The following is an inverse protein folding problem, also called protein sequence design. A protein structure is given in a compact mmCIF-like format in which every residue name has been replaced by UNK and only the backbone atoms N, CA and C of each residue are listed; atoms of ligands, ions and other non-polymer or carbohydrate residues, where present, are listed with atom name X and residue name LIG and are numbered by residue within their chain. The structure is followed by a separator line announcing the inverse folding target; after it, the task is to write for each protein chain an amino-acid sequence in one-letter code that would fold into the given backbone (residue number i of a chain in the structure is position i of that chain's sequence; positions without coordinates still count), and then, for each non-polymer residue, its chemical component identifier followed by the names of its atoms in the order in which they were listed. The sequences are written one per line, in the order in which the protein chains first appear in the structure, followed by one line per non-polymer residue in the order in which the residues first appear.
data_IF_698514169627
#
_entry.id   IF_698514169627
#
_cell.length_a   1.000
_cell.length_b   1.000
_cell.length_c   1.000
_cell.angle_alpha   90.00
_cell.angle_beta   90.00
_cell.angle_gamma   90.00
#
_symmetry.space_group_name_H-M   'P 1'
#
loop_
_entity.id
_entity.type
_entity.pdbx_description
1 polymer ?
#
# COMPACT_ATOMS: atom_id res chain seq x y z
N UNK A 1 -11.51 -2.69 -16.38
CA UNK A 1 -11.02 -4.07 -15.99
C UNK A 1 -11.07 -5.21 -15.58
N UNK A 2 -11.28 -6.59 -15.39
CA UNK A 2 -11.79 -7.71 -14.43
C UNK A 2 -11.06 -8.26 -13.82
N UNK A 3 -11.48 -9.08 -12.64
CA UNK A 3 -10.24 -10.18 -11.76
C UNK A 3 -9.90 -11.22 -12.69
N UNK A 4 -10.18 -11.45 -14.04
CA UNK A 4 -9.50 -12.47 -14.72
C UNK A 4 -8.54 -11.96 -15.70
N UNK A 5 -8.61 -10.70 -15.73
CA UNK A 5 -7.73 -9.75 -16.29
C UNK A 5 -6.45 -9.33 -15.86
N UNK A 6 -6.36 -9.68 -14.33
CA UNK A 6 -5.08 -9.24 -13.71
C UNK A 6 -4.53 -10.14 -12.84
N UNK A 7 -5.39 -12.06 -13.18
CA UNK A 7 -5.09 -13.15 -13.36
C UNK A 7 -3.71 -13.55 -13.74
N UNK A 8 -2.84 -13.10 -13.69
CA UNK A 8 -1.45 -12.84 -14.88
C UNK A 8 0.32 -13.07 -14.15
N UNK A 9 1.01 -13.03 -14.44
CA UNK A 9 2.56 -13.00 -13.98
C UNK A 9 2.51 -11.22 -14.10
N UNK A 10 3.39 -10.76 -12.76
CA UNK A 10 3.94 -9.68 -12.68
C UNK A 10 4.95 -9.78 -12.35
N UNK A 11 5.80 -8.66 -13.30
CA UNK A 11 7.05 -8.03 -13.06
C UNK A 11 7.46 -7.73 -11.22
N UNK A 12 6.51 -7.51 -10.72
CA UNK A 12 6.37 -6.54 -9.03
C UNK A 12 5.10 -6.32 -8.65
N UNK A 13 4.84 -6.55 -7.47
CA UNK A 13 3.61 -6.23 -6.80
C UNK A 13 3.37 -5.41 -5.68
N UNK A 14 2.83 -4.50 -5.25
CA UNK A 14 3.15 -3.61 -4.30
C UNK A 14 1.76 -3.34 -3.62
N UNK A 15 1.55 -3.43 -2.34
CA UNK A 15 0.27 -2.30 -1.58
C UNK A 15 0.77 -1.04 -1.80
N UNK A 16 -0.87 -0.05 -1.76
CA UNK A 16 -0.87 0.95 -1.66
C UNK A 16 -1.55 1.12 -0.39
N UNK A 17 -1.15 0.68 0.61
CA UNK A 17 -1.43 0.91 2.02
C UNK A 17 -2.84 0.84 2.29
N UNK A 18 -3.68 1.31 3.18
CA UNK A 18 -4.91 1.22 3.96
C UNK A 18 -4.61 1.03 5.48
N UNK A 19 -3.73 -0.44 5.42
CA UNK A 19 -3.79 -0.83 6.45
C UNK A 19 -2.19 -2.15 6.30
N UNK A 20 -1.91 -2.46 6.60
CA UNK A 20 -0.53 -4.09 6.65
C UNK A 20 -0.78 -4.98 5.98
N UNK A 21 -2.31 -5.70 6.02
CA UNK A 21 -2.32 -6.75 5.71
C UNK A 21 -2.63 -7.17 4.38
N UNK A 22 -2.54 -5.90 3.42
CA UNK A 22 -2.22 -6.48 1.60
C UNK A 22 -0.86 -6.79 1.40
N UNK A 23 0.26 -5.99 2.37
CA UNK A 23 1.75 -6.28 2.52
C UNK A 23 1.82 -7.64 3.04
N UNK A 24 1.58 -8.20 4.08
CA UNK A 24 1.41 -9.11 4.59
C UNK A 24 1.00 -10.22 4.01
N UNK A 25 -0.03 -10.05 2.86
CA UNK A 25 -0.48 -11.56 2.37
C UNK A 25 0.27 -11.64 1.42
N UNK A 26 0.64 -10.32 0.49
CA UNK A 26 2.01 -10.73 -0.61
C UNK A 26 3.20 -11.33 -0.05
N UNK A 27 3.92 -11.23 1.21
CA UNK A 27 4.68 -12.03 1.60
C UNK A 27 4.47 -13.20 1.84
N UNK A 28 3.14 -13.65 2.49
CA UNK A 28 2.96 -15.08 3.02
C UNK A 28 2.86 -16.30 1.51
N UNK A 29 2.30 -15.03 0.48
CA UNK A 29 1.95 -15.79 -0.67
C UNK A 29 3.38 -16.00 -1.65
N UNK A 30 4.75 -15.29 -1.38
CA UNK A 30 5.40 -15.16 -2.15
C UNK A 30 5.66 -14.31 -3.02
N UNK A 31 4.45 -13.10 -3.30
CA UNK A 31 3.82 -12.34 -4.61
C UNK A 31 4.75 -11.43 -4.59
N UNK A 32 5.81 -10.54 -3.10
CA UNK A 32 6.53 -9.55 -2.89
C UNK A 32 7.98 -10.28 -2.49
N UNK A 33 9.00 -9.92 -2.40
CA UNK A 33 10.33 -10.39 -1.67
C UNK A 33 10.73 -9.24 -0.89
N UNK A 34 9.67 -8.13 -0.71
CA UNK A 34 10.26 -6.99 -0.51
C UNK A 34 9.06 -6.51 0.45
N UNK A 35 8.93 -5.17 1.59
CA UNK A 35 7.87 -4.33 1.63
C UNK A 35 8.14 -2.92 0.76
N UNK A 36 6.73 -2.91 0.40
CA UNK A 36 6.57 -1.72 -0.23
C UNK A 36 6.80 -0.23 0.88
N UNK A 37 6.75 0.83 0.31
CA UNK A 37 6.68 2.37 1.17
C UNK A 37 5.92 2.16 1.88
N UNK A 38 4.66 2.23 2.03
CA UNK A 38 3.66 2.22 2.77
C UNK A 38 2.81 0.99 3.62
N UNK A 39 3.52 -0.02 3.26
CA UNK A 39 3.22 -1.16 3.65
C UNK A 39 2.87 -1.91 5.40
N UNK A 40 3.49 -1.07 6.27
CA UNK A 40 3.25 -1.21 7.41
C UNK A 40 2.60 0.66 8.77
N UNK A 41 2.23 0.89 7.47
CA UNK A 41 1.60 2.47 7.80
C UNK A 41 -0.21 2.04 7.25
N UNK A 42 -0.78 2.90 8.41
CA UNK A 42 -2.03 3.49 8.48
C UNK A 42 -2.39 4.75 7.34
N UNK A 43 -2.90 4.17 6.26
CA UNK A 43 -2.77 5.43 4.66
C UNK A 43 -4.48 5.30 4.61
N UNK A 44 -5.44 5.49 5.37
CA UNK A 44 -6.73 5.30 4.94
C UNK A 44 -7.38 6.39 3.94
N UNK A 45 -6.71 7.12 3.52
CA UNK A 45 -7.29 8.13 2.66
C UNK A 45 -6.67 8.09 0.91
N UNK A 46 -7.16 7.29 0.11
CA UNK A 46 -6.50 7.55 -1.10
C UNK A 46 -6.28 8.28 -1.84
N UNK A 47 -6.95 9.65 -1.68
CA UNK A 47 -6.45 11.05 -1.98
C UNK A 47 -5.16 11.08 -1.81
N UNK A 48 -5.02 10.97 -0.01
CA UNK A 48 -3.65 11.51 0.24
C UNK A 48 -2.42 10.46 -0.25
N UNK A 49 -3.12 9.30 -0.61
CA UNK A 49 -1.64 8.55 -1.41
C UNK A 49 -1.33 8.99 -2.60
N UNK A 50 -2.70 9.08 -3.75
CA UNK A 50 -2.28 9.78 -4.24
C UNK A 50 -1.64 11.36 -4.46
N UNK A 51 -1.82 12.28 -3.38
CA UNK A 51 -1.24 12.69 -3.39
C UNK A 51 0.58 12.55 -3.20
N UNK A 52 0.67 11.53 -2.42
CA UNK A 52 1.85 11.18 -2.14
C UNK A 52 2.73 10.30 -3.26
N UNK A 53 1.88 9.41 -4.08
CA UNK A 53 2.59 9.17 -5.35
C UNK A 53 3.01 10.26 -6.58
N UNK A 54 1.97 11.45 -6.83
CA UNK A 54 2.11 12.18 -7.37
C UNK A 54 3.35 13.18 -7.35
N UNK A 55 3.36 13.46 -5.81
CA UNK A 55 4.44 13.87 -5.09
C UNK A 55 6.02 13.49 -5.59
N UNK A 56 5.70 12.11 -5.89
CA UNK A 56 7.17 11.08 -5.79
C UNK A 56 7.61 10.93 -4.56
N UNK A 57 6.61 11.33 -3.37
CA UNK A 57 7.21 10.84 -1.94
C UNK A 57 7.92 12.47 -1.87
N UNK A 58 7.96 13.04 -2.58
CA UNK A 58 8.79 14.54 -1.87
C UNK A 58 8.48 15.25 -0.32
N UNK A 59 9.51 15.10 0.10
CA UNK A 59 8.98 15.78 1.86
C UNK A 59 8.43 14.52 3.21
N UNK A 60 8.34 13.52 2.24
CA UNK A 60 7.37 12.24 3.03
C UNK A 60 8.57 11.92 4.16
N UNK A 61 7.82 11.71 5.59
CA UNK A 61 8.41 11.33 7.09
C UNK A 61 9.63 12.45 6.96
N UNK A 62 9.68 14.10 6.60
CA UNK A 62 11.09 14.67 7.27
C UNK A 62 10.29 14.94 8.56
N UNK A 63 11.04 14.91 9.50
CA UNK A 63 11.05 14.86 10.79
C UNK A 63 10.30 16.48 11.27
N UNK A 64 10.62 17.56 10.35
CA UNK A 64 9.68 18.78 10.76
C UNK A 64 8.18 18.66 10.21
N UNK A 65 7.79 17.60 9.47
CA UNK A 65 6.06 17.05 8.73
C UNK A 65 5.83 15.77 10.19
N UNK A 66 6.66 15.50 10.75
CA UNK A 66 6.02 14.64 11.96
C UNK A 66 5.49 15.06 13.37
N UNK A 67 4.72 14.45 13.23
CA UNK A 67 3.67 14.68 14.73
C UNK A 67 3.55 13.27 15.34
N UNK A 68 3.59 13.39 16.75
CA UNK A 68 2.91 12.37 17.76
C UNK A 68 1.62 12.60 17.91
N UNK A 69 0.68 11.61 17.76
CA UNK A 69 -0.74 11.26 17.43
C UNK A 69 -0.99 10.85 19.13
N UNK A 70 -0.12 9.76 19.11
CA UNK A 70 -0.62 8.55 20.31
C UNK A 70 -0.13 7.57 20.37
N UNK A 71 -0.09 6.87 21.47
CA UNK A 71 0.31 5.09 21.46
C UNK A 71 -0.33 4.33 20.53
N UNK A 72 0.28 3.15 20.51
CA UNK A 72 -0.89 2.46 19.74
C UNK A 72 -1.06 1.30 20.86
N UNK A 73 -2.60 0.86 20.76
CA UNK A 73 -3.01 -0.31 21.78
C UNK A 73 -2.23 -0.93 22.53
N UNK A 74 -0.84 -1.64 22.14
CA UNK A 74 -0.32 -1.89 22.69
C UNK A 74 1.34 -1.21 23.98
N UNK A 75 0.63 -0.06 23.88
CA UNK A 75 1.78 0.92 24.32
C UNK A 75 3.38 1.00 24.28
N UNK A 76 3.20 -0.43 23.22
CA UNK A 76 5.22 -0.86 22.44
C UNK A 76 5.13 0.52 21.60
N UNK A 77 4.90 1.38 20.82
CA UNK A 77 4.67 1.72 19.83
C UNK A 77 4.15 3.04 19.72
N UNK A 78 5.17 3.72 19.36
CA UNK A 78 4.34 5.25 18.65
C UNK A 78 3.73 5.33 17.56
N UNK A 79 2.45 5.96 17.48
CA UNK A 79 1.92 7.11 16.07
C UNK A 79 2.73 7.80 15.80
N UNK A 80 2.86 8.08 14.55
CA UNK A 80 3.69 8.96 14.49
C UNK A 80 3.18 9.69 13.04
N UNK A 81 2.29 10.62 12.74
CA UNK A 81 1.59 10.93 11.62
C UNK A 81 2.93 12.30 10.39
N UNK A 82 3.14 11.53 9.16
CA UNK A 82 3.05 12.57 8.57
C UNK A 82 1.95 13.81 8.01
N UNK A 83 2.18 15.03 8.40
CA UNK A 83 1.10 15.81 8.30
C UNK A 83 0.69 16.54 6.70
N UNK A 84 1.68 16.23 6.07
CA UNK A 84 1.78 16.21 4.72
C UNK A 84 0.66 15.46 3.68
N UNK A 85 1.16 14.06 4.55
CA UNK A 85 0.09 13.13 3.50
C UNK A 85 -0.65 12.41 3.92
N UNK A 86 -1.08 13.12 5.99
CA UNK A 86 -1.83 12.02 6.92
C UNK A 86 -1.82 10.35 6.76
N UNK A 87 -0.76 10.46 6.63
CA UNK A 87 -0.40 8.74 6.92
C UNK A 87 0.31 8.60 8.18
N UNK A 88 -0.44 7.44 9.00
CA UNK A 88 0.37 6.98 10.45
C UNK A 88 1.15 5.94 10.09
N UNK A 89 2.41 5.84 11.11
CA UNK A 89 3.39 5.11 11.36
C UNK A 89 2.94 3.78 12.35
N UNK A 90 3.05 2.82 11.99
CA UNK A 90 2.24 1.69 12.77
C UNK A 90 3.51 0.86 13.65
N UNK A 91 4.65 0.64 12.99
CA UNK A 91 5.62 -0.58 13.46
C UNK A 91 7.00 0.07 13.64
N UNK A 92 7.12 1.02 13.14
CA UNK A 92 8.42 1.42 13.27
C UNK A 92 8.93 2.20 14.55
N UNK A 93 8.50 2.99 15.28
CA UNK A 93 8.69 3.89 16.85
C UNK A 93 8.52 3.04 17.57
N UNK A 94 9.28 2.14 17.77
CA UNK A 94 8.96 1.27 19.31
C UNK A 94 9.22 2.36 21.01
N UNK A 95 8.47 2.17 21.68
CA UNK A 95 8.40 3.07 22.85
C UNK A 95 9.83 2.53 23.73
N UNK A 96 10.46 1.58 23.68
CA UNK A 96 12.12 0.99 24.16
C UNK A 96 12.81 2.31 23.49
N UNK A 97 13.22 2.72 22.94
CA UNK A 97 13.77 4.08 22.26
C UNK A 97 13.11 4.86 21.79
N UNK A 98 12.16 5.42 21.66
CA UNK A 98 11.57 6.89 21.08
C UNK A 98 10.39 6.67 22.23
N UNK A 99 10.15 8.54 22.11
CA UNK A 99 9.41 9.19 23.25
C UNK A 99 8.68 10.28 22.72
N UNK A 100 7.26 10.37 23.36
CA UNK A 100 6.69 11.03 22.38
C UNK A 100 7.46 13.07 22.27
N UNK A 101 7.90 13.23 22.97
CA UNK A 101 9.37 14.25 22.96
C UNK A 101 10.50 13.94 21.74
N UNK A 102 10.63 13.01 21.85
CA UNK A 102 12.23 12.33 21.30
C UNK A 102 12.00 10.87 20.17
N UNK A 103 12.49 11.32 19.21
CA UNK A 103 13.08 10.06 18.55
C UNK A 103 13.58 9.36 17.76
N UNK A 104 15.04 8.60 18.87
CA UNK A 104 16.34 8.65 18.60
C UNK A 104 16.37 7.79 16.92
N UNK A 105 15.76 6.58 17.12
CA UNK A 105 15.35 5.85 15.81
C UNK A 105 15.12 6.45 14.21
N UNK A 106 14.44 7.79 14.53
CA UNK A 106 14.18 8.42 13.19
C UNK A 106 14.80 8.12 12.07
N UNK A 107 16.30 8.63 12.22
CA UNK A 107 17.00 8.53 11.34
C UNK A 107 17.98 7.04 10.72
N UNK A 108 17.35 6.29 10.96
CA UNK A 108 17.67 4.67 10.17
C UNK A 108 16.17 4.07 9.92
N UNK A 109 14.54 4.78 10.52
CA UNK A 109 14.28 4.96 10.23
C UNK A 109 13.99 5.56 8.82
N UNK A 110 14.22 6.53 8.61
CA UNK A 110 14.21 7.52 7.66
C UNK A 110 14.86 7.18 6.59
N UNK A 111 16.21 6.41 6.44
CA UNK A 111 17.16 5.81 5.17
C UNK A 111 16.32 4.81 5.22
N UNK A 112 15.43 3.90 5.80
CA UNK A 112 14.93 2.46 4.95
C UNK A 112 13.69 3.16 4.51
N UNK A 113 13.34 4.18 4.63
CA UNK A 113 12.14 4.57 3.68
C UNK A 113 12.31 5.09 2.70
N UNK A 114 13.57 5.81 2.66
CA UNK A 114 14.38 6.22 0.99
C UNK A 114 14.86 5.24 0.54
N UNK A 115 15.16 4.37 0.89
CA UNK A 115 15.56 3.03 0.48
C UNK A 115 14.48 2.45 -0.19
N UNK A 116 13.03 2.17 0.27
CA UNK A 116 11.91 1.47 -0.67
C UNK A 116 11.07 2.06 -1.26
N UNK A 117 11.45 3.60 -1.37
CA UNK A 117 11.38 4.93 -1.95
C UNK A 117 11.55 5.07 -2.87
N UNK A 118 13.49 4.38 -3.38
CA UNK A 118 14.04 4.37 -4.62
C UNK A 118 14.17 3.35 -4.79
N UNK A 119 13.74 2.31 -4.37
CA UNK A 119 13.02 0.71 -4.93
C UNK A 119 11.87 0.54 -6.03
N UNK A 120 10.86 1.56 -5.14
CA UNK A 120 9.56 1.86 -6.21
C UNK A 120 9.69 3.00 -6.85
N UNK A 121 10.62 3.77 -7.14
CA UNK A 121 10.71 4.78 -8.30
C UNK A 121 11.30 3.62 -9.26
N UNK A 122 12.72 3.07 -8.92
CA UNK A 122 13.29 2.01 -10.04
C UNK A 122 12.59 1.11 -10.76
N UNK A 123 11.41 0.66 -9.65
CA UNK A 123 10.47 -0.42 -10.54
C UNK A 123 9.88 0.07 -11.00
N UNK A 124 9.01 1.26 -10.97
CA UNK A 124 7.92 1.79 -11.66
C UNK A 124 9.05 2.26 -13.12
N UNK A 125 9.97 2.10 -13.26
CA UNK A 125 10.28 2.59 -14.01
C UNK A 125 11.07 1.68 -15.44
N UNK A 126 11.67 0.38 -14.48
CA UNK A 126 11.75 -0.38 -15.18
C UNK A 126 11.08 -1.86 -15.68
N UNK A 127 10.21 -2.18 -14.62
CA UNK A 127 9.43 -3.28 -14.89
C UNK A 127 8.77 -3.35 -16.13
N UNK A 128 8.29 -4.59 -16.75
CA UNK A 128 7.28 -4.27 -17.90
C UNK A 128 5.65 -4.57 -17.34
N UNK A 129 5.77 -5.15 -16.12
CA UNK A 129 4.18 -5.11 -15.66
C UNK A 129 3.83 -5.89 -13.93
N UNK A 130 3.65 -4.40 -13.30
CA UNK A 130 3.16 -4.28 -12.01
C UNK A 130 2.34 -4.32 -11.78
N UNK A 131 1.53 -4.91 -10.68
CA UNK A 131 0.62 -5.30 -9.58
C UNK A 131 0.64 -4.41 -8.29
N UNK A 132 -0.25 -3.50 -8.40
CA UNK A 132 -1.14 -2.41 -7.21
C UNK A 132 -1.70 -2.91 -6.87
N UNK A 133 -1.99 -3.01 -5.18
CA UNK A 133 -2.65 -3.20 -4.41
C UNK A 133 -3.61 -2.54 -3.24
N UNK A 134 -4.89 -1.78 -3.37
CA UNK A 134 -5.63 -0.79 -3.06
C UNK A 134 -6.35 -1.17 -1.94
N UNK A 135 -6.94 -0.78 -0.60
CA UNK A 135 -8.22 -1.00 -0.02
C UNK A 135 -8.77 0.39 0.10
N UNK A 136 -10.04 0.47 -0.66
CA UNK A 136 -10.56 1.73 0.35
C UNK A 136 -10.22 2.78 -0.42
N UNK A 137 -11.32 3.12 -0.97
CA UNK A 137 -11.46 4.53 -2.28
C UNK A 137 -13.35 4.81 -2.93
N UNK A 138 -13.10 5.98 -2.75
CA UNK A 138 -13.58 6.39 -4.47
C UNK A 138 -14.00 6.31 -5.72
N UNK A 139 -14.32 6.49 -6.60
CA UNK A 139 -14.18 6.67 -7.65
C UNK A 139 -13.78 7.56 -8.86
N UNK A 140 -13.83 8.56 -8.05
CA UNK A 140 -13.35 10.04 -7.78
C UNK A 140 -11.38 9.61 -7.87
N UNK A 141 -11.24 9.50 -6.44
CA UNK A 141 -9.63 8.89 -6.21
C UNK A 141 -9.20 7.50 -6.80
N UNK A 142 -10.11 6.67 -7.78
CA UNK A 142 -9.33 5.60 -8.07
C UNK A 142 -9.39 6.10 -9.59
N UNK A 143 -9.84 6.67 -10.12
CA UNK A 143 -9.46 7.67 -11.71
C UNK A 143 -8.41 8.83 -11.36
N UNK A 144 -8.20 9.54 -10.56
CA UNK A 144 -7.12 10.33 -10.28
C UNK A 144 -5.70 9.45 -10.30
N UNK A 145 -6.10 8.10 -9.28
CA UNK A 145 -4.67 7.16 -9.25
C UNK A 145 -4.29 6.24 -10.55
N UNK A 146 -5.50 6.15 -11.45
CA UNK A 146 -5.08 5.47 -12.88
C UNK A 146 -4.58 6.80 -13.71
N UNK A 147 -4.94 8.20 -13.23
CA UNK A 147 -3.65 9.04 -14.03
C UNK A 147 -2.67 8.99 -13.45
N UNK A 148 -2.19 9.10 -12.78
CA UNK A 148 -1.22 9.61 -11.46
C UNK A 148 0.11 8.20 -11.99
N UNK A 149 -0.43 6.92 -11.93
CA UNK A 149 0.05 5.87 -12.13
C UNK A 149 0.66 5.52 -13.75
N UNK A 150 -0.25 6.08 -14.69
CA UNK A 150 -0.20 6.25 -16.28
C UNK A 150 0.60 7.19 -16.30
N UNK A 151 1.42 8.14 -15.64
CA UNK A 151 2.64 9.50 -15.39
C UNK A 151 3.72 8.50 -15.20
N UNK A 152 3.33 7.80 -13.95
CA UNK A 152 4.91 7.37 -13.38
C UNK A 152 5.24 6.05 -13.67
N UNK A 153 4.48 4.88 -14.17
CA UNK A 153 4.74 3.78 -14.92
C UNK A 153 4.81 3.93 -15.93
N UNK A 154 6.07 3.50 -16.54
CA UNK A 154 6.67 3.53 -17.86
C UNK A 154 6.01 2.43 -18.55
N UNK A 155 6.04 1.31 -18.38
CA UNK A 155 5.00 0.28 -19.19
C UNK A 155 3.50 -0.29 -18.61
N UNK A 156 3.59 -1.51 -18.51
CA UNK A 156 2.19 -1.92 -17.79
C UNK A 156 2.10 -1.94 -16.77
N UNK A 157 0.95 -1.71 -16.05
CA UNK A 157 0.01 -1.70 -14.46
C UNK A 157 -0.95 -2.56 -14.55
N UNK A 158 -1.53 -2.60 -13.43
CA UNK A 158 -3.04 -3.06 -13.13
C UNK A 158 -3.04 -2.96 -11.42
N UNK A 159 -4.22 -2.14 -11.09
CA UNK A 159 -4.50 -2.07 -9.58
C UNK A 159 -5.44 -2.85 -9.49
N UNK A 160 -5.69 -3.62 -8.45
CA UNK A 160 -7.11 -4.33 -7.47
C UNK A 160 -7.21 -3.45 -6.79
N UNK A 161 -8.37 -3.03 -6.55
CA UNK A 161 -9.03 -2.42 -5.66
C UNK A 161 -10.34 -2.57 -4.61
N UNK A 162 -10.04 -2.91 -3.51
CA UNK A 162 -10.45 -3.62 -3.11
C UNK A 162 -11.30 -3.09 -1.56
N UNK A 163 -12.68 -2.69 -1.89
CA UNK A 163 -13.77 -1.99 -1.21
C UNK A 163 -14.37 -2.94 -0.73
N UNK A 164 -14.37 -2.89 0.70
CA UNK A 164 -14.89 -3.32 1.67
C UNK A 164 -16.29 -2.79 2.16
N UNK A 165 -17.27 -4.02 1.93
CA UNK A 165 -18.63 -3.76 2.09
C UNK A 165 -19.56 -4.44 2.72
N UNK A 166 -20.90 -4.74 3.04
CA UNK A 166 -21.97 -5.43 3.30
C UNK A 166 -22.01 -6.58 2.39
N UNK A 167 -21.43 -7.52 1.96
CA UNK A 167 -21.27 -8.90 0.99
C UNK A 167 -20.60 -9.82 1.31
N UNK A 168 -21.49 -11.42 1.09
CA UNK A 168 -21.29 -12.04 1.91
C UNK A 168 -19.63 -12.78 1.12
N UNK A 169 -19.03 -12.79 -0.42
CA UNK A 169 -18.53 -13.05 -1.01
C UNK A 169 -17.55 -11.59 -2.05
N UNK A 170 -16.67 -11.94 -2.74
CA UNK A 170 -16.53 -10.56 -3.46
C UNK A 170 -17.13 -10.60 -4.64
N UNK A 171 -17.48 -9.64 -5.24
CA UNK A 171 -18.33 -9.01 -6.17
C UNK A 171 -17.53 -8.04 -7.17
N UNK A 172 -17.64 -8.37 -8.25
CA UNK A 172 -16.88 -7.24 -9.13
C UNK A 172 -17.97 -6.03 -9.41
N UNK A 173 -17.25 -4.77 -9.65
CA UNK A 173 -17.64 -3.44 -10.01
C UNK A 173 -16.86 -3.02 -11.48
N UNK A 174 -18.08 -2.72 -12.28
CA UNK A 174 -17.28 -2.28 -13.44
C UNK A 174 -17.36 -0.35 -13.44
N UNK A 175 -16.25 -0.01 -13.11
CA UNK A 175 -16.28 1.29 -13.07
C UNK A 175 -15.79 1.88 -14.16
N UNK A 176 -15.60 1.11 -15.20
CA UNK A 176 -15.10 1.73 -16.86
C UNK A 176 -13.64 2.16 -16.74
N UNK A 177 -12.88 1.49 -16.11
CA UNK A 177 -11.46 2.02 -15.82
C UNK A 177 -10.45 0.94 -16.51
N UNK A 178 -9.39 1.47 -17.15
CA UNK A 178 -8.61 0.60 -18.05
C UNK A 178 -7.61 -0.15 -17.18
N UNK A 179 -6.97 0.38 -15.79
CA UNK A 179 -6.30 -0.36 -15.05
C UNK A 179 -6.71 -0.98 -14.31
N UNK A 180 -8.16 -0.72 -13.57
CA UNK A 180 -8.09 -0.62 -12.44
C UNK A 180 -9.56 -1.64 -12.38
N UNK A 181 -8.98 -2.88 -11.78
CA UNK A 181 -9.95 -3.78 -11.48
C UNK A 181 -10.50 -3.89 -9.88
N UNK A 182 -11.69 -3.37 -9.84
CA UNK A 182 -12.56 -3.03 -8.78
C UNK A 182 -13.39 -4.06 -8.09
N UNK A 183 -13.45 -4.82 -7.19
CA UNK A 183 -13.96 -5.67 -6.24
C UNK A 183 -14.43 -5.40 -4.84
N UNK A 184 -16.08 -5.30 -4.31
CA UNK A 184 -16.24 -5.61 -3.17
C UNK A 184 -15.91 -6.43 -2.40
N UNK A 185 -15.54 -6.48 -0.96
CA UNK A 185 -15.16 -7.75 -0.73
C UNK A 185 -15.90 -7.35 0.56
N UNK A 186 -16.08 -8.68 1.61
CA UNK A 186 -16.65 -8.89 3.09
C UNK A 186 -15.64 -7.34 3.96
N UNK A 187 -16.36 -7.28 4.85
CA UNK A 187 -15.31 -6.44 5.73
C UNK A 187 -14.94 -7.24 6.70
N UNK A 188 -13.34 -6.90 6.40
CA UNK A 188 -12.47 -8.05 6.99
C UNK A 188 -12.32 -7.11 8.07
N UNK A 189 -11.95 -7.39 9.33
CA UNK A 189 -11.50 -7.25 10.75
C UNK A 189 -10.26 -6.80 10.80
N UNK A 190 -9.79 -5.40 11.10
CA UNK A 190 -8.77 -5.14 11.15
C UNK A 190 -7.43 -5.68 11.92
N UNK A 191 -8.02 -6.70 12.95
CA UNK A 191 -7.49 -7.13 13.93
C UNK A 191 -6.92 -8.60 13.92
N UNK A 192 -7.99 -9.03 12.76
CA UNK A 192 -7.84 -10.62 12.41
C UNK A 192 -7.49 -11.12 11.18
N UNK A 193 -5.93 -11.24 10.65
CA UNK A 193 -6.03 -11.74 9.01
C UNK A 193 -6.71 -12.65 8.57
N UNK A 194 -7.24 -12.80 7.53
CA UNK A 194 -8.00 -13.66 6.69
C UNK A 194 -7.09 -14.23 5.65
N UNK A 195 -6.48 -15.71 5.87
CA UNK A 195 -5.70 -16.67 4.87
C UNK A 195 -6.17 -16.68 3.77
N UNK A 196 -7.34 -17.66 3.67
CA UNK A 196 -8.10 -17.87 2.96
C UNK A 196 -8.74 -17.43 1.80
N UNK A 197 -9.09 -15.75 2.37
CA UNK A 197 -9.93 -14.65 1.74
C UNK A 197 -8.56 -14.14 0.41
N UNK A 198 -6.91 -13.86 1.03
CA UNK A 198 -6.38 -13.83 0.50
C UNK A 198 -5.70 -14.56 -0.57
N UNK A 199 -5.35 -16.02 -0.62
CA UNK A 199 -5.29 -16.94 -0.75
C UNK A 199 -6.63 -17.14 -2.09
N UNK A 200 -7.80 -16.93 -1.88
CA UNK A 200 -8.64 -16.74 -3.06
C UNK A 200 -8.70 -15.72 -4.05
N UNK A 201 -8.21 -14.89 -3.57
CA UNK A 201 -8.49 -13.49 -4.39
C UNK A 201 -7.38 -13.78 -4.92
N UNK A 202 -6.21 -13.65 -4.42
CA UNK A 202 -4.44 -13.47 -5.16
C UNK A 202 -4.51 -14.71 -6.32
N UNK A 203 -4.97 -15.42 -6.36
CA UNK A 203 -4.99 -16.89 -6.90
C UNK A 203 -4.98 -16.82 -8.82
N UNK A 204 -3.93 -17.24 -9.36
CA UNK A 204 -3.99 -17.18 -9.91
C UNK A 204 -2.85 -16.24 -10.86
N UNK A 205 -2.29 -15.08 -9.53
CA UNK A 205 -1.52 -14.05 -10.18
C UNK A 205 -0.01 -14.56 -9.08
N UNK A 206 0.57 -14.40 -10.37
CA UNK A 206 2.69 -14.94 -9.96
C UNK A 206 3.58 -13.84 -10.58
N UNK A 207 4.62 -14.36 -9.63
CA UNK A 207 5.82 -13.28 -10.35
C UNK A 207 6.69 -13.87 -11.07
N UNK A 208 7.19 -13.02 -12.00
CA UNK A 208 8.29 -13.52 -13.06
C UNK A 208 9.64 -13.46 -11.96
N UNK A 209 10.23 -14.93 -11.33
CA UNK A 209 11.42 -15.09 -10.63
C UNK A 209 12.43 -13.83 -11.34
N UNK A 210 13.18 -13.16 -10.68
CA UNK A 210 14.29 -12.57 -11.19
C UNK A 210 15.66 -13.74 -11.51
N UNK A 211 15.90 -13.51 -12.60
CA UNK A 211 17.05 -14.59 -12.96
C UNK A 211 18.41 -13.35 -12.20
#
# INVERSE_FOLDING_TARGET
MNLSNIKQKYNAVFSLGQNCWPAWALYQLGLSPFFGVIDFMLSPSLEKVNLLLQNRFHRFLELENLSFISFWDDDAKLRLRDNIYEIDSCHDFKTDVNTPTSWPSYTDIKLNYEHRINRFLTTVEMEESILFIRTGGTYEEALFLEQILSQMVKHNFSVLLLLPADVPTITEEDWGLQNICVIKCPVMDIYQYNEAFWKELLDGITISSTT
#
